data_IF_858482531515
#
_entry.id   IF_858482531515
#
_cell.length_a   1.000
_cell.length_b   1.000
_cell.length_c   1.000
_cell.angle_alpha   90.00
_cell.angle_beta   90.00
_cell.angle_gamma   90.00
#
_symmetry.space_group_name_H-M   'P 1'
#
loop_
_entity.id
_entity.type
_entity.pdbx_description
1 polymer ?
#
# COMPACT_ATOMS: atom_id res chain seq x y z
N UNK A 1 23.76 -5.83 -26.84
CA UNK A 1 22.89 -7.09 -26.57
C UNK A 1 21.45 -6.49 -25.68
N UNK A 2 20.67 -6.61 -26.54
CA UNK A 2 19.26 -6.03 -25.68
C UNK A 2 19.07 -7.27 -24.78
N UNK A 3 18.25 -6.63 -23.51
CA UNK A 3 18.31 -7.48 -22.38
C UNK A 3 16.94 -7.11 -22.23
N UNK A 4 16.57 -8.97 -22.36
CA UNK A 4 15.08 -9.52 -21.83
C UNK A 4 15.04 -10.26 -20.90
N UNK A 5 14.13 -9.72 -20.12
CA UNK A 5 14.05 -10.24 -19.19
C UNK A 5 12.01 -10.49 -18.84
N UNK A 6 12.13 -11.32 -17.49
CA UNK A 6 10.40 -11.08 -16.99
C UNK A 6 10.50 -10.33 -15.01
N UNK A 7 9.30 -10.02 -15.37
CA UNK A 7 9.45 -9.45 -14.23
C UNK A 7 7.85 -9.38 -13.37
N UNK A 8 7.73 -10.38 -11.96
CA UNK A 8 6.47 -10.42 -11.80
C UNK A 8 5.84 -9.50 -10.71
N UNK A 9 4.62 -9.19 -10.15
CA UNK A 9 4.52 -9.02 -9.60
C UNK A 9 2.95 -9.40 -9.09
N UNK A 10 2.51 -9.70 -7.89
CA UNK A 10 1.19 -10.08 -7.26
C UNK A 10 0.38 -9.02 -6.09
N UNK A 11 -0.91 -9.41 -6.70
CA UNK A 11 -1.89 -9.03 -5.70
C UNK A 11 -2.62 -9.44 -5.14
N UNK A 12 -3.79 -8.81 -3.89
CA UNK A 12 -4.99 -9.89 -3.46
C UNK A 12 -6.17 -9.12 -3.22
N UNK A 13 -6.91 -9.52 -2.94
CA UNK A 13 -8.12 -9.32 -2.90
C UNK A 13 -8.72 -8.84 -1.26
N UNK A 14 -9.40 -7.71 -0.99
CA UNK A 14 -9.81 -7.19 0.11
C UNK A 14 -10.38 -8.67 1.12
N UNK A 15 -10.45 -9.70 0.31
CA UNK A 15 -11.16 -10.67 1.44
C UNK A 15 -10.42 -11.41 1.50
N UNK A 16 -8.89 -11.65 1.23
CA UNK A 16 -7.60 -12.38 1.68
C UNK A 16 -7.43 -12.15 2.79
N UNK A 17 -7.38 -13.07 3.84
CA UNK A 17 -7.05 -13.12 5.49
C UNK A 17 -5.74 -12.06 5.70
N UNK A 18 -4.69 -11.51 4.93
CA UNK A 18 -3.92 -10.73 5.72
C UNK A 18 -4.76 -9.70 5.44
N UNK A 19 -5.62 -8.93 4.01
CA UNK A 19 -5.94 -8.05 4.10
C UNK A 19 -7.13 -7.91 4.95
N UNK A 20 -8.08 -9.24 5.65
CA UNK A 20 -8.91 -8.63 5.94
C UNK A 20 -8.17 -7.92 7.36
N UNK A 21 -7.27 -8.92 7.80
CA UNK A 21 -6.45 -8.05 9.09
C UNK A 21 -6.06 -6.65 8.93
N UNK A 22 -5.39 -6.09 8.08
CA UNK A 22 -4.82 -4.74 7.67
C UNK A 22 -6.27 -3.43 7.23
N UNK A 23 -7.06 -4.03 7.06
CA UNK A 23 -8.54 -3.21 6.85
C UNK A 23 -9.03 -3.25 8.31
N UNK A 24 -9.26 -4.10 9.04
CA UNK A 24 -9.54 -4.15 10.59
C UNK A 24 -8.70 -3.13 11.28
N UNK A 25 -7.18 -3.45 11.28
CA UNK A 25 -6.11 -2.56 11.97
C UNK A 25 -6.54 -0.61 11.36
N UNK A 26 -6.77 -0.87 10.17
CA UNK A 26 -6.99 0.75 10.15
C UNK A 26 -8.61 1.54 10.02
N UNK A 27 -9.33 0.42 10.19
CA UNK A 27 -10.72 0.66 10.61
C UNK A 27 -10.64 1.03 12.02
N UNK A 28 -9.91 0.28 13.09
CA UNK A 28 -9.37 0.61 14.26
C UNK A 28 -8.88 1.89 14.42
N UNK A 29 -7.96 2.30 13.64
CA UNK A 29 -7.32 3.87 13.83
C UNK A 29 -7.75 4.97 13.15
N UNK A 30 -8.52 4.75 12.04
CA UNK A 30 -9.95 5.90 11.26
C UNK A 30 -10.62 6.19 12.59
N UNK A 31 -11.12 5.41 13.18
CA UNK A 31 -12.35 5.25 14.34
C UNK A 31 -11.69 6.12 15.65
N UNK A 32 -10.20 5.83 15.65
CA UNK A 32 -9.80 6.52 17.01
C UNK A 32 -9.57 8.11 16.37
N UNK A 33 -8.60 8.22 15.53
CA UNK A 33 -8.25 9.37 14.86
C UNK A 33 -9.14 10.34 14.41
N UNK A 34 -10.40 9.82 14.39
CA UNK A 34 -11.56 10.97 14.06
C UNK A 34 -12.49 11.23 15.35
N UNK A 35 -11.87 10.56 17.19
CA UNK A 35 -12.38 11.35 17.74
C UNK A 35 -10.94 11.91 18.47
N UNK A 36 -9.87 11.38 18.36
CA UNK A 36 -8.96 12.17 19.26
C UNK A 36 -7.83 11.99 18.05
N UNK A 37 -8.13 12.63 17.21
CA UNK A 37 -6.41 13.52 16.63
C UNK A 37 -4.85 12.74 17.25
N UNK A 38 -5.20 13.11 18.62
CA UNK A 38 -3.88 12.78 19.07
C UNK A 38 -3.50 11.21 19.75
N UNK A 39 -4.52 10.49 19.28
CA UNK A 39 -4.36 9.16 19.46
C UNK A 39 -2.75 8.25 18.88
N UNK A 40 -2.10 7.63 19.89
CA UNK A 40 -1.27 6.72 19.71
C UNK A 40 -1.68 5.19 19.62
N UNK A 41 -1.15 4.99 18.61
CA UNK A 41 -1.88 3.58 17.89
C UNK A 41 -0.80 2.50 17.14
N UNK A 42 -0.89 1.26 17.84
CA UNK A 42 -0.07 0.25 17.03
C UNK A 42 -1.21 -1.10 16.91
N UNK A 43 -2.01 -0.85 16.41
CA UNK A 43 -3.16 -2.50 16.43
C UNK A 43 -2.81 -4.02 15.24
N UNK A 44 -2.72 -4.51 15.77
CA UNK A 44 -2.67 -5.61 15.21
C UNK A 44 -3.56 -7.27 15.39
N UNK A 45 -4.25 -7.48 14.08
CA UNK A 45 -5.12 -7.96 14.21
C UNK A 45 -4.75 -9.66 13.73
N UNK A 46 -5.71 -10.62 14.14
CA UNK A 46 -4.90 -12.61 14.43
C UNK A 46 -6.17 -12.93 13.29
N UNK A 47 -6.47 -13.24 11.89
CA UNK A 47 -7.62 -13.96 11.91
C UNK A 47 -7.30 -15.26 11.01
N UNK A 48 -8.52 -16.09 11.75
CA UNK A 48 -8.79 -17.70 11.70
C UNK A 48 -10.09 -18.01 11.46
N UNK A 49 -10.51 -19.35 11.73
CA UNK A 49 -11.65 -19.97 11.65
C UNK A 49 -12.09 -19.24 13.03
N UNK A 50 -13.54 -18.79 12.71
CA UNK A 50 -13.99 -18.47 13.73
C UNK A 50 -13.69 -17.52 14.81
N UNK A 51 -12.49 -16.70 14.40
CA UNK A 51 -11.81 -15.96 15.25
C UNK A 51 -11.54 -15.02 15.01
N UNK A 52 -11.32 -13.60 15.40
CA UNK A 52 -10.60 -12.52 15.43
C UNK A 52 -9.98 -12.04 16.85
N UNK A 53 -8.55 -12.04 16.96
CA UNK A 53 -8.17 -11.98 18.08
C UNK A 53 -7.16 -9.95 17.43
N UNK A 54 -7.58 -8.63 18.06
CA UNK A 54 -7.26 -7.64 18.25
C UNK A 54 -6.28 -7.34 19.16
N UNK A 55 -4.82 -7.03 19.10
CA UNK A 55 -3.95 -6.90 20.58
C UNK A 55 -3.14 -5.83 19.64
N UNK A 56 -2.32 -5.23 20.46
CA UNK A 56 -1.35 -4.06 20.47
C UNK A 56 -1.54 -3.42 21.81
N UNK A 57 -0.86 -1.92 21.25
CA UNK A 57 -1.26 -0.64 22.18
C UNK A 57 -1.91 0.46 21.63
N UNK A 58 -2.36 0.79 22.38
CA UNK A 58 -3.48 1.98 22.01
C UNK A 58 -3.76 3.04 22.89
N UNK A 59 -3.23 4.28 22.96
CA UNK A 59 -3.04 5.42 24.18
C UNK A 59 -3.98 5.78 23.56
N UNK A 60 -5.14 6.43 23.90
CA UNK A 60 -5.99 7.79 23.41
C UNK A 60 -7.49 7.75 24.28
N UNK A 61 -7.73 9.10 23.75
CA UNK A 61 -9.51 9.42 24.59
C UNK A 61 -10.68 9.17 24.26
N UNK A 62 -10.09 8.50 23.01
CA UNK A 62 -11.30 8.22 22.15
C UNK A 62 -12.17 6.79 22.56
N UNK A 63 -13.41 7.02 22.53
CA UNK A 63 -13.98 5.61 22.40
C UNK A 63 -14.97 4.91 22.00
N UNK A 64 -14.70 3.88 21.82
CA UNK A 64 -14.90 3.22 20.15
C UNK A 64 -15.10 1.80 20.64
N UNK A 65 -16.13 0.99 20.08
CA UNK A 65 -16.76 -0.08 19.98
C UNK A 65 -15.51 -1.29 19.13
N UNK A 66 -14.76 -1.66 19.76
CA UNK A 66 -13.55 -2.62 18.44
C UNK A 66 -14.39 -3.63 17.82
N UNK A 67 -15.28 -4.44 18.91
CA UNK A 67 -16.07 -5.63 18.45
C UNK A 67 -16.57 -5.12 16.93
N UNK A 68 -17.58 -4.64 17.41
CA UNK A 68 -18.34 -3.95 16.48
C UNK A 68 -18.00 -3.01 15.03
N UNK A 69 -16.76 -2.34 15.35
CA UNK A 69 -16.03 -1.82 14.54
C UNK A 69 -15.61 -3.00 13.23
N UNK A 70 -14.82 -4.35 13.73
CA UNK A 70 -14.66 -5.37 13.06
C UNK A 70 -15.63 -6.27 12.67
N UNK A 71 -16.96 -6.26 13.62
CA UNK A 71 -17.96 -7.39 12.38
C UNK A 71 -18.54 -6.12 11.13
N UNK A 72 -18.26 -4.98 11.67
CA UNK A 72 -18.56 -4.01 10.39
C UNK A 72 -17.91 -4.35 9.38
N UNK A 73 -16.48 -4.34 8.94
CA UNK A 73 -15.51 -4.48 8.49
C UNK A 73 -15.26 -5.90 7.90
N UNK A 74 -15.68 -7.07 8.47
CA UNK A 74 -15.87 -8.06 7.47
C UNK A 74 -17.37 -8.54 6.87
N UNK A 75 -18.28 -7.72 7.47
CA UNK A 75 -19.76 -8.30 6.83
C UNK A 75 -19.63 -6.96 5.68
N UNK A 76 -18.22 -5.54 5.62
CA UNK A 76 -18.34 -4.92 4.29
C UNK A 76 -17.42 -5.48 3.02
N UNK A 77 -16.76 -6.54 3.57
CA UNK A 77 -15.64 -7.31 2.65
C UNK A 77 -16.67 -8.33 1.86
N UNK A 78 -17.78 -8.71 2.19
CA UNK A 78 -18.45 -9.56 2.09
C UNK A 78 -18.37 -11.15 2.63
N UNK A 79 -18.13 -11.07 4.12
CA UNK A 79 -18.05 -12.18 4.97
C UNK A 79 -19.49 -12.36 5.58
N UNK A 80 -20.66 -12.56 4.99
CA UNK A 80 -21.91 -12.39 5.95
C UNK A 80 -23.19 -13.60 6.05
N UNK A 81 -22.23 -15.30 5.43
CA UNK A 81 -22.72 -16.55 5.44
C UNK A 81 -22.03 -17.09 6.46
N UNK A 82 -22.38 -17.28 7.19
CA UNK A 82 -21.69 -18.81 8.31
C UNK A 82 -21.12 -19.86 7.40
N UNK A 83 -21.68 -20.57 6.10
CA UNK A 83 -20.88 -21.19 5.66
C UNK A 83 -19.42 -21.08 4.95
N UNK A 84 -19.39 -20.43 4.91
CA UNK A 84 -17.68 -19.98 4.81
C UNK A 84 -16.83 -20.09 6.09
N UNK A 85 -17.28 -20.76 7.35
CA UNK A 85 -16.43 -20.87 8.30
C UNK A 85 -15.84 -19.37 9.14
N UNK A 86 -16.13 -18.50 8.44
CA UNK A 86 -15.58 -17.09 8.97
C UNK A 86 -16.76 -16.36 8.81
N UNK A 87 -17.47 -15.57 9.33
CA UNK A 87 -18.66 -14.50 9.33
C UNK A 87 -19.00 -13.08 10.33
N UNK A 88 -19.34 -12.30 9.78
CA UNK A 88 -19.27 -11.14 10.69
C UNK A 88 -20.38 -11.38 12.07
N UNK A 89 -20.92 -12.28 11.36
CA UNK A 89 -21.54 -12.47 12.97
C UNK A 89 -21.15 -14.17 13.50
N UNK A 90 -20.95 -14.75 13.16
CA UNK A 90 -20.41 -15.92 14.04
C UNK A 90 -19.01 -15.96 14.78
N UNK A 91 -18.41 -14.64 14.05
CA UNK A 91 -16.63 -15.05 14.34
C UNK A 91 -16.77 -14.54 16.05
N UNK A 92 -16.09 -15.47 16.95
CA UNK A 92 -15.66 -14.73 18.01
C UNK A 92 -14.56 -13.24 17.99
N UNK A 93 -14.20 -12.14 18.73
CA UNK A 93 -13.50 -11.55 18.71
C UNK A 93 -13.59 -11.24 20.14
N UNK A 94 -11.68 -11.32 20.10
CA UNK A 94 -11.12 -11.20 21.54
C UNK A 94 -10.43 -9.94 20.91
N UNK A 95 -9.97 -8.99 22.19
CA UNK A 95 -9.79 -8.00 22.55
C UNK A 95 -7.66 -8.26 23.96
N UNK A 96 -7.06 -8.14 23.03
CA UNK A 96 -5.61 -8.11 23.94
C UNK A 96 -5.21 -6.85 23.70
N UNK A 97 -5.64 -6.04 24.57
CA UNK A 97 -4.58 -4.30 24.48
C UNK A 97 -4.12 -3.68 25.54
N UNK A 98 -3.18 -3.24 25.66
CA UNK A 98 -2.39 -2.50 26.41
C UNK A 98 -2.01 -0.89 26.24
N UNK A 99 -1.66 0.19 26.89
CA UNK A 99 -1.17 0.99 26.96
C UNK A 99 0.08 1.03 25.91
N UNK A 100 0.59 2.12 25.11
CA UNK A 100 2.11 2.78 25.00
C UNK A 100 2.82 2.54 26.70
N UNK A 101 3.95 1.72 26.11
CA UNK A 101 5.04 1.99 26.77
C UNK A 101 5.73 3.50 27.65
N UNK A 102 5.71 4.02 28.53
CA UNK A 102 5.95 5.09 28.93
C UNK A 102 7.49 5.56 28.32
N UNK A 103 8.42 4.74 28.75
CA UNK A 103 9.81 5.00 28.15
C UNK A 103 10.06 4.77 26.51
N UNK A 104 9.31 4.14 25.58
CA UNK A 104 8.74 5.22 24.35
C UNK A 104 8.23 5.93 23.86
N UNK A 105 6.96 6.18 25.07
CA UNK A 105 6.47 7.76 25.02
C UNK A 105 7.08 8.93 25.54
N UNK A 106 8.58 9.16 25.89
CA UNK A 106 9.30 9.75 26.66
C UNK A 106 9.90 10.23 25.32
N UNK A 107 10.73 9.33 24.54
CA UNK A 107 11.40 9.12 23.50
C UNK A 107 10.56 10.34 22.34
N UNK A 108 9.55 9.90 21.84
CA UNK A 108 9.06 9.82 20.81
C UNK A 108 8.06 11.43 20.76
N UNK A 109 7.41 11.79 22.44
CA UNK A 109 7.05 12.91 22.86
C UNK A 109 8.08 14.11 22.38
N UNK A 110 9.20 14.11 23.07
CA UNK A 110 10.02 14.91 22.89
C UNK A 110 11.09 14.34 22.52
N UNK A 111 11.51 14.79 20.85
CA UNK A 111 12.78 14.42 20.29
C UNK A 111 14.14 15.25 20.76
N UNK A 112 14.90 14.27 20.54
CA UNK A 112 16.67 14.65 21.08
C UNK A 112 16.96 15.91 21.15
N UNK A 113 16.77 16.86 19.89
CA UNK A 113 16.84 17.95 19.09
C UNK A 113 16.57 18.92 19.91
N UNK A 114 15.05 18.60 20.69
CA UNK A 114 14.72 19.81 21.65
C UNK A 114 14.90 19.58 22.66
N UNK A 115 15.66 18.55 23.13
CA UNK A 115 16.41 18.18 24.54
C UNK A 115 17.72 18.50 24.61
N UNK A 116 18.37 18.82 23.24
CA UNK A 116 19.89 18.85 23.92
C UNK A 116 20.02 20.70 23.53
N UNK A 117 18.73 21.47 23.22
CA UNK A 117 18.66 22.64 22.54
C UNK A 117 18.88 23.15 21.47
N UNK A 118 18.99 22.43 20.65
CA UNK A 118 19.51 22.60 19.50
C UNK A 118 18.22 22.85 18.38
N UNK A 119 17.12 23.09 18.76
CA UNK A 119 15.94 23.17 18.26
C UNK A 119 14.94 24.34 18.94
N UNK A 120 15.07 25.41 17.94
CA UNK A 120 14.05 26.64 17.31
C UNK A 120 12.63 26.16 17.09
N UNK A 121 12.89 24.92 15.69
CA UNK A 121 11.59 24.87 14.83
C UNK A 121 10.77 23.84 14.97
N UNK A 122 9.38 24.31 14.33
CA UNK A 122 7.94 23.48 14.88
C UNK A 122 8.37 22.35 14.81
N UNK A 123 8.92 21.71 13.88
CA UNK A 123 8.99 20.14 13.35
C UNK A 123 10.03 19.03 13.84
N UNK A 124 11.27 19.87 14.75
CA UNK A 124 11.94 19.01 15.76
C UNK A 124 11.46 18.55 16.87
N UNK A 125 9.82 19.19 17.38
CA UNK A 125 9.09 18.26 18.72
C UNK A 125 8.60 17.23 19.02
N UNK A 126 8.91 16.31 18.04
CA UNK A 126 8.59 15.00 17.65
C UNK A 126 9.72 14.41 17.01
N UNK A 127 9.96 13.12 17.91
CA UNK A 127 10.94 11.92 17.43
C UNK A 127 10.31 11.27 16.89
N UNK A 128 11.02 10.61 15.51
CA UNK A 128 10.59 9.27 14.84
C UNK A 128 10.00 7.95 16.07
N UNK A 129 9.01 7.30 15.79
CA UNK A 129 8.46 6.82 16.43
C UNK A 129 9.11 4.89 16.83
N UNK A 130 9.93 4.70 15.58
CA UNK A 130 10.98 3.86 15.91
C UNK A 130 12.18 3.84 14.76
N UNK A 131 12.99 3.38 15.15
CA UNK A 131 14.50 3.11 14.30
C UNK A 131 13.98 2.40 13.07
N UNK A 132 14.05 2.65 11.54
CA UNK A 132 13.99 1.69 10.46
C UNK A 132 14.82 2.61 9.43
N UNK A 133 14.18 1.80 7.98
CA UNK A 133 14.36 2.11 7.07
C UNK A 133 13.40 2.00 5.74
N UNK A 134 12.52 3.18 4.87
CA UNK A 134 11.99 3.34 4.30
C UNK A 134 12.13 3.51 3.26
N UNK A 135 11.45 3.11 1.88
CA UNK A 135 11.73 3.31 0.36
C UNK A 135 10.16 4.27 -0.34
N UNK A 136 10.58 5.12 -0.84
CA UNK A 136 10.02 5.58 -2.01
C UNK A 136 10.92 5.13 -3.39
N UNK A 137 9.20 4.62 -4.53
CA UNK A 137 9.78 4.73 -5.90
C UNK A 137 8.32 5.46 -6.29
N UNK A 138 9.07 5.45 -7.91
CA UNK A 138 8.27 5.77 -8.91
C UNK A 138 8.97 5.56 -10.21
N UNK A 139 8.09 5.44 -11.25
CA UNK A 139 8.54 4.84 -12.89
C UNK A 139 7.53 5.91 -13.35
N UNK A 140 8.16 5.94 -14.72
CA UNK A 140 7.32 6.26 -15.87
C UNK A 140 6.08 5.40 -16.44
N UNK A 141 6.64 4.07 -16.21
CA UNK A 141 5.59 3.01 -16.91
C UNK A 141 4.28 2.97 -16.68
N UNK A 142 3.30 3.92 -16.03
CA UNK A 142 2.23 3.72 -15.65
C UNK A 142 1.45 5.60 -15.75
N UNK A 143 0.09 6.07 -15.66
CA UNK A 143 -0.01 7.38 -15.51
C UNK A 143 0.05 7.76 -13.99
N UNK A 144 -0.24 7.15 -13.43
CA UNK A 144 0.17 6.91 -11.61
C UNK A 144 1.46 7.25 -10.96
N UNK A 145 2.60 6.32 -12.28
CA UNK A 145 4.04 6.70 -12.17
C UNK A 145 4.11 5.15 -11.06
N UNK A 146 3.61 4.50 -11.20
CA UNK A 146 3.82 3.01 -10.78
C UNK A 146 4.25 1.73 -11.56
N UNK A 147 5.26 1.02 -10.84
CA UNK A 147 5.46 -0.37 -11.80
C UNK A 147 4.54 -1.13 -12.39
N UNK A 148 4.14 -1.14 -13.89
CA UNK A 148 3.47 -2.06 -14.48
C UNK A 148 2.85 -3.60 -13.95
N UNK A 149 3.61 -4.31 -13.23
CA UNK A 149 3.28 -5.53 -13.09
C UNK A 149 2.56 -5.25 -11.87
N UNK A 150 2.85 -4.21 -10.70
CA UNK A 150 2.14 -4.47 -9.82
C UNK A 150 0.97 -3.75 -10.12
N UNK A 151 0.44 -2.28 -10.79
CA UNK A 151 -0.37 -1.90 -11.10
C UNK A 151 -1.37 -2.55 -11.84
N UNK A 152 -1.43 -3.42 -12.76
CA UNK A 152 -1.55 -4.70 -13.29
C UNK A 152 -2.71 -5.18 -12.39
N UNK A 153 -1.78 -6.06 -11.43
CA UNK A 153 -2.14 -7.05 -10.57
C UNK A 153 -3.25 -6.62 -9.34
N UNK A 154 -3.16 -5.19 -9.49
CA UNK A 154 -3.94 -4.28 -8.41
C UNK A 154 -5.32 -3.97 -8.99
N UNK A 155 -5.21 -3.59 -10.26
CA UNK A 155 -6.14 -3.39 -11.16
C UNK A 155 -7.19 -4.45 -11.20
N UNK A 156 -6.73 -5.72 -11.84
CA UNK A 156 -7.65 -7.40 -11.59
C UNK A 156 -7.72 -7.83 -10.56
N UNK A 157 -7.16 -7.18 -9.23
CA UNK A 157 -7.81 -8.01 -7.90
C UNK A 157 -9.14 -6.60 -7.56
N UNK A 158 -8.83 -5.53 -8.06
CA UNK A 158 -10.35 -4.88 -7.84
C UNK A 158 -11.13 -4.97 -8.43
N UNK A 159 -10.66 -5.27 -9.59
CA UNK A 159 -11.71 -5.56 -10.87
C UNK A 159 -12.78 -6.93 -10.00
N UNK A 160 -12.14 -7.92 -10.06
CA UNK A 160 -12.37 -9.18 -9.36
C UNK A 160 -13.55 -8.82 -7.75
N UNK A 161 -12.84 -8.08 -7.05
CA UNK A 161 -13.99 -7.32 -6.13
C UNK A 161 -15.11 -7.18 -6.11
N UNK A 162 -14.83 -6.27 -7.50
CA UNK A 162 -16.22 -5.60 -7.82
C UNK A 162 -17.03 -6.29 -8.79
N UNK A 163 -16.92 -7.12 -9.79
CA UNK A 163 -17.59 -8.26 -10.17
C UNK A 163 -18.11 -9.17 -9.15
N UNK A 164 -17.67 -9.52 -8.33
CA UNK A 164 -18.39 -10.07 -7.33
C UNK A 164 -19.38 -8.99 -6.64
N UNK A 165 -18.88 -8.02 -5.82
CA UNK A 165 -19.91 -7.10 -4.96
C UNK A 165 -20.98 -6.54 -5.99
N UNK A 166 -20.86 -6.24 -7.29
CA UNK A 166 -22.20 -6.05 -7.91
C UNK A 166 -22.85 -7.11 -8.37
N UNK A 167 -22.42 -8.26 -8.30
CA UNK A 167 -23.75 -9.73 -8.56
C UNK A 167 -23.24 -9.73 -10.27
N UNK A 168 -22.33 -9.26 -11.00
CA UNK A 168 -22.34 -9.66 -11.80
C UNK A 168 -21.23 -10.98 -12.08
N UNK A 169 -20.51 -11.57 -11.44
CA UNK A 169 -20.31 -12.75 -11.01
C UNK A 169 -20.55 -13.31 -9.57
N UNK A 170 -21.79 -13.82 -9.22
CA UNK A 170 -22.28 -13.90 -8.05
C UNK A 170 -22.07 -15.37 -7.42
N UNK A 171 -21.36 -16.42 -8.03
CA UNK A 171 -20.58 -16.97 -7.64
C UNK A 171 -19.00 -16.87 -6.92
N UNK A 172 -18.44 -15.90 -7.29
CA UNK A 172 -17.45 -15.17 -6.56
C UNK A 172 -17.51 -15.87 -4.84
N UNK A 173 -16.41 -15.51 -4.39
CA UNK A 173 -16.58 -15.43 -3.25
C UNK A 173 -15.40 -13.89 -2.47
N UNK A 174 -15.05 -13.92 -1.38
CA UNK A 174 -14.04 -12.62 -1.26
C UNK A 174 -12.67 -13.04 -1.55
N UNK A 175 -12.67 -13.91 -0.60
CA UNK A 175 -10.65 -14.40 -1.10
C UNK A 175 -10.20 -14.67 -2.57
N UNK A 176 -8.99 -14.00 -2.86
CA UNK A 176 -8.59 -14.10 -4.05
C UNK A 176 -7.06 -13.67 -4.47
N UNK A 177 -6.02 -13.92 -4.98
CA UNK A 177 -5.04 -13.68 -5.55
C UNK A 177 -5.14 -13.45 -6.81
N UNK A 178 -4.28 -12.44 -7.24
CA UNK A 178 -3.88 -12.23 -8.78
C UNK A 178 -2.21 -12.14 -9.17
N UNK A 179 -1.56 -12.34 -10.20
CA UNK A 179 -0.06 -12.17 -10.76
C UNK A 179 -0.39 -11.87 -11.86
N UNK A 180 0.59 -11.13 -12.19
CA UNK A 180 1.04 -10.32 -13.58
C UNK A 180 2.58 -10.55 -14.01
N UNK A 181 2.67 -11.58 -14.81
CA UNK A 181 4.25 -11.26 -15.20
C UNK A 181 4.04 -10.82 -17.05
N UNK A 182 5.12 -9.99 -16.50
CA UNK A 182 5.13 -8.39 -17.55
C UNK A 182 6.87 -8.78 -17.73
N UNK A 183 7.02 -8.63 -19.53
CA UNK A 183 7.60 -9.01 -20.58
C UNK A 183 8.70 -7.78 -20.57
N UNK A 184 9.83 -7.27 -20.63
CA UNK A 184 10.39 -6.24 -20.28
C UNK A 184 11.91 -6.50 -21.41
N UNK A 185 12.10 -5.42 -22.57
CA UNK A 185 13.28 -5.15 -23.23
C UNK A 185 13.58 -4.15 -23.35
N UNK A 186 14.98 -3.90 -22.78
CA UNK A 186 15.77 -2.55 -22.29
C UNK A 186 15.05 -2.10 -21.35
N UNK A 187 14.77 -2.25 -20.22
CA UNK A 187 13.98 -1.72 -19.49
C UNK A 187 12.62 -1.05 -19.64
N UNK A 188 11.59 -1.62 -20.81
CA UNK A 188 10.66 -1.19 -21.07
C UNK A 188 9.65 -2.52 -21.28
N UNK A 189 8.02 -2.20 -20.93
CA UNK A 189 7.44 -3.04 -20.99
C UNK A 189 6.92 -3.53 -22.12
N UNK A 190 6.86 -4.87 -22.82
CA UNK A 190 7.21 -4.79 -24.01
C UNK A 190 5.69 -6.04 -24.50
N UNK A 191 5.17 -6.57 -23.19
CA UNK A 191 4.49 -7.85 -23.35
C UNK A 191 3.95 -8.11 -22.08
N UNK A 192 3.01 -9.36 -22.47
CA UNK A 192 2.46 -9.30 -20.94
C UNK A 192 2.79 -11.04 -21.46
N UNK A 193 3.40 -11.77 -20.58
CA UNK A 193 3.93 -13.17 -20.43
C UNK A 193 2.78 -14.34 -19.69
N UNK A 194 2.58 -13.70 -18.88
CA UNK A 194 1.38 -14.46 -18.02
C UNK A 194 0.39 -13.64 -16.96
N UNK A 195 -0.97 -13.94 -16.76
CA UNK A 195 -1.99 -13.67 -15.76
C UNK A 195 -2.19 -14.75 -15.18
N UNK A 196 -2.43 -14.92 -13.66
CA UNK A 196 -2.78 -15.91 -12.95
C UNK A 196 -3.88 -15.21 -11.99
N UNK A 197 -4.85 -16.03 -12.33
CA UNK A 197 -6.09 -15.48 -10.91
C UNK A 197 -6.44 -16.79 -10.17
N UNK A 198 -6.07 -16.55 -8.71
CA UNK A 198 -7.07 -17.53 -7.62
C UNK A 198 -7.89 -16.83 -7.12
N UNK A 199 -9.08 -17.23 -7.77
CA UNK A 199 -10.07 -16.91 -6.96
C UNK A 199 -11.68 -18.17 -6.28
N UNK A 200 -11.56 -17.63 -4.76
CA UNK A 200 -12.70 -18.37 -3.90
C UNK A 200 -14.09 -18.30 -4.66
N UNK A 201 -14.87 -19.59 -4.80
CA UNK A 201 -15.93 -19.61 -5.81
C UNK A 201 -16.77 -20.81 -4.83
N UNK A 202 -18.36 -20.76 -5.38
CA UNK A 202 -19.15 -21.78 -4.74
C UNK A 202 -19.00 -23.32 -5.56
N UNK A 203 -18.87 -24.42 -5.00
CA UNK A 203 -18.93 -25.56 -5.54
C UNK A 203 -19.80 -25.80 -6.72
N UNK A 204 -20.54 -25.20 -6.95
CA UNK A 204 -21.56 -25.30 -8.09
C UNK A 204 -22.13 -23.66 -8.99
N UNK A 205 -22.02 -23.86 -10.21
CA UNK A 205 -22.37 -22.64 -10.60
C UNK A 205 -23.86 -22.92 -11.22
N UNK A 206 -24.61 -22.36 -10.58
CA UNK A 206 -26.65 -22.58 -11.28
C UNK A 206 -26.46 -24.49 -11.22
N UNK A 207 -26.71 -24.69 -12.24
CA UNK A 207 -27.00 -26.31 -12.56
C UNK A 207 -25.64 -26.68 -12.91
N UNK A 208 -24.36 -26.23 -13.47
CA UNK A 208 -23.02 -26.78 -13.33
C UNK A 208 -22.43 -27.22 -12.50
N UNK A 209 -22.26 -28.71 -12.08
CA UNK A 209 -21.94 -29.38 -10.79
C UNK A 209 -20.58 -30.01 -11.33
N UNK A 210 -20.44 -30.36 -12.68
CA UNK A 210 -18.87 -30.81 -12.94
C UNK A 210 -18.14 -30.09 -12.80
N UNK A 211 -16.70 -30.22 -11.83
CA UNK A 211 -15.94 -29.57 -11.75
C UNK A 211 -15.12 -29.15 -12.80
N UNK A 212 -14.51 -29.85 -13.59
CA UNK A 212 -13.98 -29.09 -14.93
C UNK A 212 -14.89 -28.21 -15.93
N UNK A 213 -16.49 -28.32 -15.45
CA UNK A 213 -17.06 -27.23 -16.02
C UNK A 213 -17.37 -26.48 -15.92
N UNK A 214 -17.60 -26.05 -14.03
CA UNK A 214 -17.35 -25.42 -13.42
C UNK A 214 -15.85 -24.38 -13.61
N UNK A 215 -15.03 -25.21 -14.10
CA UNK A 215 -13.29 -24.15 -13.71
C UNK A 215 -13.35 -24.12 -15.34
N UNK A 216 -13.31 -24.16 -16.42
CA UNK A 216 -14.20 -23.52 -17.73
C UNK A 216 -15.00 -22.89 -17.88
N UNK A 217 -16.13 -22.38 -16.79
CA UNK A 217 -16.49 -21.28 -16.71
C UNK A 217 -16.16 -20.09 -16.03
N UNK A 218 -15.39 -20.31 -14.75
CA UNK A 218 -14.79 -19.62 -14.29
C UNK A 218 -13.75 -18.66 -15.05
N UNK A 219 -12.71 -19.81 -15.83
CA UNK A 219 -12.23 -18.96 -16.88
C UNK A 219 -12.12 -18.35 -17.63
N UNK A 220 -13.69 -18.78 -18.51
CA UNK A 220 -14.46 -18.12 -19.98
C UNK A 220 -14.27 -16.02 -19.20
N UNK A 221 -15.46 -16.22 -17.84
CA UNK A 221 -16.07 -15.04 -17.08
C UNK A 221 -14.86 -14.56 -16.66
N UNK A 222 -13.70 -14.66 -15.95
CA UNK A 222 -12.80 -14.02 -15.73
C UNK A 222 -11.75 -13.14 -16.94
N UNK A 223 -12.19 -13.91 -17.78
CA UNK A 223 -10.88 -13.43 -19.09
C UNK A 223 -12.50 -11.87 -19.79
N UNK A 224 -13.13 -12.35 -20.05
CA UNK A 224 -14.34 -11.17 -20.48
C UNK A 224 -14.64 -10.03 -19.26
N UNK A 225 -15.08 -10.72 -17.84
CA UNK A 225 -15.50 -9.82 -17.40
C UNK A 225 -14.52 -9.01 -16.50
N UNK A 226 -13.11 -9.43 -16.05
CA UNK A 226 -12.29 -9.25 -15.46
C UNK A 226 -11.09 -8.68 -16.52
N UNK A 227 -10.05 -9.84 -17.03
CA UNK A 227 -8.97 -9.54 -17.97
C UNK A 227 -9.14 -8.46 -18.40
N UNK A 228 -10.43 -8.54 -20.18
CA UNK A 228 -10.55 -7.61 -20.69
C UNK A 228 -10.70 -6.07 -20.39
N UNK A 229 -11.52 -5.96 -19.47
CA UNK A 229 -12.29 -4.77 -19.18
C UNK A 229 -10.65 -4.08 -18.65
N UNK A 230 -9.97 -4.79 -17.75
CA UNK A 230 -8.38 -3.67 -17.09
C UNK A 230 -7.57 -3.69 -17.80
N UNK A 231 -7.21 -4.54 -19.00
CA UNK A 231 -6.37 -3.81 -20.38
C UNK A 231 -6.76 -2.80 -21.63
N UNK A 232 -8.19 -2.64 -21.50
CA UNK A 232 -9.10 -1.72 -22.48
C UNK A 232 -8.39 -0.33 -22.74
N UNK A 233 -7.16 -0.04 -21.12
CA UNK A 233 -7.01 1.38 -22.02
C UNK A 233 -5.60 1.23 -21.53
N UNK A 234 -4.69 0.50 -21.47
CA UNK A 234 -3.16 -0.13 -21.24
C UNK A 234 -2.68 -0.33 -22.94
N UNK A 235 -1.82 -0.06 -22.89
CA UNK A 235 -1.02 -0.48 -24.37
C UNK A 235 -0.32 -1.45 -24.40
N UNK A 236 0.12 -2.05 -23.56
CA UNK A 236 1.12 -3.38 -23.52
C UNK A 236 -0.38 -4.28 -23.04
N UNK A 237 -0.75 -5.20 -24.26
CA UNK A 237 -2.14 -5.97 -23.90
C UNK A 237 -1.25 -7.30 -23.97
N UNK A 238 -2.18 -8.52 -23.03
CA UNK A 238 -2.09 -9.66 -23.05
C UNK A 238 -2.57 -10.34 -25.15
N UNK A 239 -1.88 -10.77 -25.22
CA UNK A 239 -1.79 -11.65 -26.63
C UNK A 239 -1.72 -13.11 -26.70
N UNK A 240 -2.23 -13.56 -27.56
CA UNK A 240 -2.43 -15.18 -28.13
C UNK A 240 -1.15 -16.32 -27.29
N UNK A 241 0.32 -15.67 -26.92
CA UNK A 241 1.03 -15.74 -26.69
C UNK A 241 0.90 -16.22 -24.80
N UNK A 242 -0.04 -14.94 -24.72
CA UNK A 242 -0.33 -15.11 -22.97
C UNK A 242 -0.90 -15.98 -22.04
N UNK A 243 -0.05 -16.81 -20.87
CA UNK A 243 -0.51 -17.55 -20.51
C UNK A 243 -1.41 -16.96 -19.74
N UNK A 244 -2.91 -17.89 -19.87
CA UNK A 244 -3.93 -17.12 -18.65
C UNK A 244 -3.83 -18.41 -17.73
N UNK A 245 -3.64 -18.34 -16.28
CA UNK A 245 -4.29 -19.47 -15.48
C UNK A 245 -4.96 -18.96 -14.51
N UNK A 246 -5.83 -19.82 -14.28
CA UNK A 246 -7.05 -19.79 -13.44
C UNK A 246 -7.26 -20.94 -12.72
N UNK A 247 -7.26 -20.44 -11.07
CA UNK A 247 -7.71 -21.64 -9.86
C UNK A 247 -6.23 -23.06 -10.09
N UNK A 248 -4.97 -22.91 -10.53
CA UNK A 248 -4.22 -24.02 -11.38
C UNK A 248 -4.39 -25.03 -10.02
N UNK A 249 -4.63 -25.10 -9.10
CA UNK A 249 -5.28 -26.66 -8.51
C UNK A 249 -6.25 -27.13 -8.30
N UNK A 250 -6.84 -26.53 -9.27
CA UNK A 250 -8.43 -27.02 -9.73
C UNK A 250 -9.57 -26.32 -8.92
N UNK A 251 -10.02 -26.69 -7.82
CA UNK A 251 -11.23 -25.85 -6.86
C UNK A 251 -10.85 -24.89 -5.80
N UNK A 252 -11.51 -24.06 -5.77
CA UNK A 252 -11.02 -22.75 -4.66
C UNK A 252 -12.11 -23.09 -3.96
N UNK A 253 -12.76 -23.57 -3.66
CA UNK A 253 -14.22 -23.50 -2.13
C UNK A 253 -14.22 -23.33 -1.16
N UNK A 254 -13.02 -23.63 -0.27
CA UNK A 254 -12.58 -23.25 1.27
C UNK A 254 -11.53 -22.66 0.88
N UNK A 255 -11.45 -21.19 1.76
CA UNK A 255 -10.84 -20.19 1.64
C UNK A 255 -11.23 -19.20 2.55
N UNK A 256 -10.48 -17.91 2.27
CA UNK A 256 -10.66 -16.91 3.47
C UNK A 256 -10.03 -17.07 4.73
N UNK A 257 -10.33 -16.66 5.97
CA UNK A 257 -9.90 -17.30 7.19
C UNK A 257 -9.87 -18.50 7.67
N UNK A 258 -11.01 -19.55 6.54
CA UNK A 258 -11.09 -20.65 7.07
C UNK A 258 -10.48 -21.29 6.21
N UNK A 259 -9.71 -21.40 5.69
CA UNK A 259 -8.49 -21.67 4.27
C UNK A 259 -6.65 -21.53 5.17
N UNK A 260 -6.82 -20.11 5.25
CA UNK A 260 -5.12 -19.91 6.13
C UNK A 260 -5.68 -18.71 6.64
N UNK A 261 -4.93 -18.61 7.77
CA UNK A 261 -4.81 -17.43 8.98
C UNK A 261 -3.82 -16.40 8.29
N UNK A 262 -4.55 -15.36 9.03
CA UNK A 262 -4.41 -13.76 8.48
C UNK A 262 -3.89 -13.03 9.69
N UNK A 263 -2.68 -12.00 9.37
CA UNK A 263 -2.24 -11.45 10.12
C UNK A 263 -1.78 -9.87 9.85
N UNK A 264 -2.28 -8.69 10.16
CA UNK A 264 -1.80 -7.56 10.26
C UNK A 264 -0.52 -8.00 9.41
N UNK A 265 -0.15 -6.94 8.49
CA UNK A 265 0.90 -6.16 8.04
C UNK A 265 2.08 -7.71 7.23
N UNK A 266 1.56 -9.08 7.05
CA UNK A 266 2.19 -9.64 5.92
C UNK A 266 2.41 -9.61 4.55
N UNK A 267 1.41 -8.30 3.67
CA UNK A 267 1.20 -8.03 2.57
C UNK A 267 2.07 -6.39 2.32
N UNK A 268 3.20 -6.54 2.84
CA UNK A 268 3.94 -5.90 2.82
C UNK A 268 4.73 -5.22 1.79
N UNK A 269 4.85 -5.94 0.24
CA UNK A 269 5.04 -5.72 -1.15
C UNK A 269 3.88 -5.62 -1.87
N UNK A 270 2.97 -6.34 -1.41
CA UNK A 270 1.54 -5.73 -2.12
C UNK A 270 1.29 -4.61 -1.96
N UNK A 271 1.22 -3.84 -0.40
CA UNK A 271 1.24 -2.72 0.14
C UNK A 271 1.60 -1.49 -0.89
N UNK A 272 2.98 -2.14 -1.42
CA UNK A 272 4.32 -1.08 -1.92
C UNK A 272 4.28 -1.26 -3.45
N UNK A 273 5.55 -1.61 -3.66
CA UNK A 273 5.70 -2.23 -5.38
C UNK A 273 5.96 -3.45 -5.81
N UNK A 274 5.40 -4.21 -5.41
CA UNK A 274 4.93 -5.60 -6.08
C UNK A 274 6.99 -5.93 -6.15
N UNK A 275 7.64 -5.77 -5.17
CA UNK A 275 8.76 -6.27 -5.20
C UNK A 275 9.77 -5.50 -6.41
N UNK A 276 9.23 -4.59 -7.17
CA UNK A 276 9.87 -3.52 -7.53
C UNK A 276 11.24 -2.83 -7.15
N UNK A 277 10.46 -2.26 -6.09
CA UNK A 277 11.83 -1.18 -5.52
C UNK A 277 12.18 -2.41 -4.15
N UNK A 278 13.22 -2.01 -3.47
CA UNK A 278 13.57 -2.31 -2.10
C UNK A 278 12.52 -2.07 -0.90
N UNK A 279 12.40 -3.17 -0.08
CA UNK A 279 11.72 -2.67 0.81
C UNK A 279 12.44 -2.32 2.41
N UNK A 280 11.72 -1.87 3.72
CA UNK A 280 12.44 -1.80 4.89
C UNK A 280 12.41 -2.52 5.94
N UNK A 281 11.09 -3.33 5.57
CA UNK A 281 9.93 -4.64 6.42
C UNK A 281 9.43 -3.99 7.27
N UNK A 282 8.60 -2.56 7.02
CA UNK A 282 8.01 -1.55 8.04
C UNK A 282 6.63 -2.27 7.62
N UNK A 283 5.30 -2.67 8.12
CA UNK A 283 4.07 -2.56 7.74
C UNK A 283 3.07 -1.57 8.13
N UNK A 284 2.18 -1.06 7.37
CA UNK A 284 1.30 0.30 7.63
C UNK A 284 0.56 0.23 8.12
N UNK A 285 -0.21 -0.65 8.35
CA UNK A 285 -1.80 -0.88 8.86
C UNK A 285 -1.69 -1.07 10.09
N UNK A 286 -2.70 -0.31 10.62
CA UNK A 286 -2.92 -0.42 12.39
C UNK A 286 -2.11 0.49 13.70
N UNK A 287 -0.85 1.26 12.57
CA UNK A 287 -0.07 2.37 12.91
C UNK A 287 -0.26 3.73 12.57
N UNK A 288 -0.55 4.49 13.66
CA UNK A 288 -0.49 5.96 13.63
C UNK A 288 0.50 6.84 13.13
N UNK A 289 0.26 8.00 12.68
CA UNK A 289 1.24 8.74 11.43
C UNK A 289 2.22 8.96 12.58
N UNK A 290 2.81 8.67 13.74
CA UNK A 290 4.36 8.94 14.45
C UNK A 290 4.89 8.08 14.26
N UNK A 291 4.40 6.82 13.74
CA UNK A 291 5.04 5.70 13.16
C UNK A 291 5.45 5.96 11.64
N UNK A 292 7.31 6.53 11.78
CA UNK A 292 8.08 6.63 10.37
C UNK A 292 7.77 5.38 9.80
N UNK A 293 7.26 3.63 9.94
CA UNK A 293 7.32 3.19 8.70
C UNK A 293 6.33 3.44 7.97
N UNK A 294 4.97 4.24 8.09
CA UNK A 294 3.76 4.26 7.40
C UNK A 294 4.34 5.91 7.22
N UNK A 295 4.40 6.88 7.86
CA UNK A 295 4.84 8.12 7.22
C UNK A 295 5.79 8.39 7.18
N UNK A 296 6.85 8.27 6.72
CA UNK A 296 7.93 8.39 6.02
C UNK A 296 8.06 7.76 4.70
N UNK A 297 7.25 6.45 4.84
CA UNK A 297 7.48 5.76 3.46
C UNK A 297 6.35 6.73 2.66
N UNK A 298 5.45 6.58 2.88
CA UNK A 298 4.37 8.22 2.26
C UNK A 298 5.12 9.46 1.83
N UNK A 299 6.15 9.66 2.49
CA UNK A 299 6.95 10.82 2.29
C UNK A 299 7.87 10.51 0.83
N UNK A 300 8.36 9.30 1.06
CA UNK A 300 9.30 9.08 0.42
C UNK A 300 8.81 8.89 -0.96
N UNK A 301 7.56 8.23 -1.11
CA UNK A 301 6.90 7.95 -2.18
C UNK A 301 6.49 9.14 -3.07
N UNK A 302 6.35 9.93 -2.30
CA UNK A 302 5.98 11.56 -2.27
C UNK A 302 7.27 12.07 -3.31
N UNK A 303 8.05 12.12 -2.51
CA UNK A 303 9.39 12.48 -3.17
C UNK A 303 9.79 12.25 -4.60
N UNK A 304 9.89 11.07 -4.35
CA UNK A 304 9.50 10.32 -5.72
C UNK A 304 9.24 10.08 -6.95
N UNK A 305 7.62 10.03 -6.61
CA UNK A 305 6.86 10.75 -7.77
C UNK A 305 7.17 12.32 -8.33
N UNK A 306 7.59 13.12 -6.95
CA UNK A 306 7.54 14.49 -7.86
C UNK A 306 9.03 14.66 -8.86
N UNK A 307 9.72 13.36 -8.10
CA UNK A 307 11.35 13.67 -9.62
C UNK A 307 10.72 13.06 -10.50
N UNK A 308 10.22 11.89 -10.50
CA UNK A 308 9.28 11.48 -12.14
C UNK A 308 8.94 12.55 -12.94
N UNK A 309 8.23 12.78 -12.06
CA UNK A 309 6.84 13.67 -12.67
C UNK A 309 7.59 15.39 -12.88
N UNK A 310 8.64 15.07 -12.62
CA UNK A 310 9.59 16.58 -13.17
C UNK A 310 10.04 16.34 -13.74
N UNK A 311 10.41 15.04 -14.93
CA UNK A 311 11.08 14.45 -15.70
C UNK A 311 12.67 14.45 -15.46
N UNK A 312 12.94 14.33 -14.20
CA UNK A 312 14.17 14.42 -13.56
C UNK A 312 15.26 13.17 -13.65
N UNK A 313 14.17 12.43 -13.80
CA UNK A 313 14.61 11.01 -13.58
C UNK A 313 13.41 9.98 -14.75
N UNK A 314 13.51 8.85 -15.15
CA UNK A 314 12.86 7.82 -15.39
C UNK A 314 12.12 7.02 -14.62
N UNK A 315 13.52 6.46 -13.39
CA UNK A 315 12.81 6.08 -12.51
C UNK A 315 13.27 6.56 -11.19
N UNK A 316 13.31 6.01 -10.14
CA UNK A 316 13.59 7.14 -8.91
C UNK A 316 13.89 6.06 -7.87
N UNK A 317 14.76 5.19 -6.93
CA UNK A 317 14.02 5.35 -5.28
C UNK A 317 14.66 6.25 -4.64
N UNK A 318 14.20 6.07 -3.59
CA UNK A 318 14.35 7.04 -2.81
C UNK A 318 14.52 5.85 -0.93
N UNK A 319 15.65 5.96 -0.33
CA UNK A 319 15.73 5.83 0.76
C UNK A 319 15.71 6.63 1.75
N UNK A 320 14.75 6.67 3.13
CA UNK A 320 14.52 7.69 4.23
C UNK A 320 15.26 6.19 5.51
N UNK A 321 16.15 7.00 6.32
CA UNK A 321 16.25 6.41 7.70
C UNK A 321 16.36 7.32 8.56
N UNK A 322 15.90 6.35 10.13
CA UNK A 322 15.40 7.19 11.40
C UNK A 322 15.83 6.34 12.72
N UNK A 323 16.35 7.23 13.32
CA UNK A 323 16.56 6.64 14.69
C UNK A 323 15.35 7.13 15.75
N UNK A 324 15.71 6.20 16.12
CA UNK A 324 14.61 6.10 17.77
C UNK A 324 14.32 7.62 18.40
N UNK A 325 13.49 8.27 18.48
CA UNK A 325 13.63 9.57 19.41
C UNK A 325 14.44 10.82 18.83
N UNK A 326 14.62 10.91 17.46
CA UNK A 326 15.10 11.47 16.94
C UNK A 326 14.69 12.13 15.50
N UNK A 327 14.73 13.51 15.18
CA UNK A 327 13.60 14.32 14.56
C UNK A 327 13.83 13.96 13.05
N UNK A 328 15.43 14.48 12.65
CA UNK A 328 15.86 14.16 11.61
C UNK A 328 15.75 13.24 10.66
N UNK A 329 15.96 12.69 9.68
CA UNK A 329 16.35 11.05 9.02
C UNK A 329 17.78 11.20 9.04
N UNK A 330 18.29 9.88 9.67
CA UNK A 330 19.88 9.55 10.02
C UNK A 330 20.47 9.44 8.29
N UNK A 331 19.92 9.30 7.19
CA UNK A 331 20.49 9.53 6.17
C UNK A 331 19.06 9.39 5.16
N UNK A 332 19.44 9.72 3.68
CA UNK A 332 18.78 10.08 2.59
C UNK A 332 19.52 9.58 1.41
N UNK A 333 19.21 8.39 0.53
CA UNK A 333 19.67 7.60 -0.49
C UNK A 333 18.87 8.22 -1.66
N UNK A 334 19.37 8.39 -2.47
CA UNK A 334 18.93 8.75 -4.02
C UNK A 334 19.26 8.15 -4.79
N UNK A 335 18.62 7.01 -5.67
CA UNK A 335 19.04 6.04 -6.81
C UNK A 335 18.31 5.88 -8.06
N UNK A 336 18.75 6.60 -9.03
CA UNK A 336 17.92 6.97 -10.44
C UNK A 336 18.46 5.56 -11.55
N UNK A 337 18.72 4.33 -10.99
CA UNK A 337 19.06 3.17 -11.75
C UNK A 337 19.77 3.70 -13.13
N UNK A 338 20.30 4.89 -13.09
CA UNK A 338 20.80 5.47 -14.21
C UNK A 338 20.46 6.28 -15.05
N UNK A 339 18.86 6.70 -15.29
CA UNK A 339 18.22 7.02 -15.72
C UNK A 339 18.26 8.77 -15.17
N UNK A 340 18.55 9.28 -14.37
CA UNK A 340 18.83 10.65 -14.18
C UNK A 340 19.13 11.77 -15.25
N UNK A 341 18.60 13.05 -15.06
CA UNK A 341 19.15 13.70 -15.97
C UNK A 341 19.77 14.83 -15.51
N UNK A 342 19.98 15.05 -14.38
CA UNK A 342 20.86 15.52 -13.32
C UNK A 342 21.34 14.37 -12.50
N UNK A 343 22.73 14.99 -11.63
CA UNK A 343 23.15 14.14 -11.22
C UNK A 343 22.27 13.85 -9.82
N UNK A 344 22.83 12.50 -8.67
CA UNK A 344 21.86 12.02 -7.89
C UNK A 344 22.62 12.95 -6.31
N UNK A 345 23.40 13.64 -6.51
CA UNK A 345 23.92 14.56 -5.65
C UNK A 345 23.33 15.97 -5.81
N UNK A 346 22.78 16.61 -6.89
CA UNK A 346 22.00 17.38 -7.07
C UNK A 346 20.57 17.07 -6.92
N UNK A 347 20.11 15.78 -7.04
CA UNK A 347 18.37 15.84 -6.40
C UNK A 347 18.66 15.46 -4.56
N UNK A 348 19.34 14.73 -4.23
CA UNK A 348 19.75 15.45 -2.88
C UNK A 348 19.83 16.31 -2.40
N UNK A 349 20.17 17.35 -2.77
CA UNK A 349 20.40 18.68 -2.47
C UNK A 349 18.98 19.16 -2.63
N UNK A 350 18.15 19.16 -3.81
CA UNK A 350 16.91 19.29 -4.17
C UNK A 350 15.90 19.05 -3.47
N UNK A 351 15.99 17.45 -2.58
CA UNK A 351 14.94 16.70 -1.66
C UNK A 351 15.37 17.01 -0.45
N UNK A 352 16.81 17.98 0.29
CA UNK A 352 17.09 18.77 1.73
C UNK A 352 16.44 20.12 1.41
N UNK A 353 16.24 20.90 0.37
CA UNK A 353 15.56 21.58 0.42
C UNK A 353 14.14 22.21 0.31
N UNK A 354 13.76 21.42 -0.30
CA UNK A 354 12.07 21.54 -1.02
C UNK A 354 11.16 20.30 0.24
N UNK A 355 11.32 19.27 0.56
CA UNK A 355 10.59 18.44 0.96
C UNK A 355 11.15 18.44 2.75
N UNK A 356 10.12 18.47 3.76
CA UNK A 356 9.97 18.24 4.96
C UNK A 356 9.91 16.78 5.17
N UNK A 357 10.95 16.28 5.80
CA UNK A 357 11.35 14.82 5.96
C UNK A 357 11.29 14.53 7.41
N UNK A 358 11.02 15.53 8.49
CA UNK A 358 10.88 14.97 9.80
C UNK A 358 8.99 14.66 10.25
N UNK A 359 9.20 13.76 11.05
CA UNK A 359 7.58 13.41 11.13
C UNK A 359 6.75 13.89 11.81
N UNK A 360 7.34 15.40 12.62
CA UNK A 360 6.33 15.71 12.85
C UNK A 360 5.69 17.10 11.18
N UNK A 361 6.45 17.03 10.72
CA UNK A 361 6.33 17.71 9.44
C UNK A 361 5.87 17.13 8.60
N UNK A 362 6.09 15.74 8.16
CA UNK A 362 5.51 14.86 7.38
C UNK A 362 3.61 14.56 7.66
N UNK A 363 3.74 14.55 9.04
CA UNK A 363 1.92 14.63 9.52
C UNK A 363 1.10 16.04 9.10
N UNK A 364 2.01 17.06 9.40
CA UNK A 364 1.65 18.59 9.32
C UNK A 364 0.99 18.51 7.42
N UNK A 365 2.28 18.44 6.47
CA UNK A 365 2.16 18.58 5.57
C UNK A 365 1.28 18.14 4.76
N UNK A 366 0.97 16.84 5.21
CA UNK A 366 -0.10 15.42 4.89
C UNK A 366 -1.49 15.90 5.58
N UNK A 367 -1.27 16.23 6.20
CA UNK A 367 -2.32 16.70 7.16
C UNK A 367 -3.32 14.62 7.79
N UNK A 368 -2.49 13.88 8.27
CA UNK A 368 -2.65 12.63 8.33
C UNK A 368 -3.34 12.53 9.57
N UNK A 369 -3.29 13.62 10.82
CA UNK A 369 -4.35 13.23 11.93
C UNK A 369 -5.62 13.25 11.46
N UNK A 370 -5.65 14.78 11.18
CA UNK A 370 -7.42 14.84 10.45
C UNK A 370 -7.62 14.63 9.44
N UNK A 371 -6.94 13.79 8.69
CA UNK A 371 -7.69 13.09 7.26
C UNK A 371 -8.77 11.94 7.62
N UNK A 372 -8.83 11.64 9.25
CA UNK A 372 -9.92 10.18 9.12
C UNK A 372 -11.04 10.95 9.12
N UNK A 373 -11.13 12.19 10.27
CA UNK A 373 -12.19 13.08 10.35
C UNK A 373 -12.89 13.84 9.25
N UNK A 374 -11.99 14.52 8.36
CA UNK A 374 -12.39 15.55 7.20
C UNK A 374 -12.83 14.54 6.45
N UNK A 375 -12.51 13.29 6.38
CA UNK A 375 -13.21 12.28 5.28
C UNK A 375 -14.53 11.36 5.84
N UNK A 376 -15.16 11.93 7.11
CA UNK A 376 -16.06 11.09 7.68
C UNK A 376 -16.08 9.54 8.64
N UNK A 377 -14.64 9.64 8.89
CA UNK A 377 -14.16 8.59 9.36
C UNK A 377 -13.45 7.48 8.63
N UNK A 378 -12.99 7.85 7.19
CA UNK A 378 -12.59 6.71 6.13
C UNK A 378 -10.86 7.29 5.81
N UNK A 379 -10.10 6.61 5.96
CA UNK A 379 -9.19 7.14 5.33
C UNK A 379 -7.97 5.97 5.10
N UNK A 380 -7.41 6.23 6.06
CA UNK A 380 -6.85 4.24 6.09
C UNK A 380 -7.15 3.40 5.68
N UNK A 381 -8.38 2.98 6.15
CA UNK A 381 -9.20 1.89 5.73
C UNK A 381 -9.20 1.61 4.40
N UNK A 382 -9.25 3.01 3.54
CA UNK A 382 -9.31 2.86 2.06
C UNK A 382 -8.20 2.52 1.55
N UNK A 383 -7.05 2.33 1.85
CA UNK A 383 -5.94 2.12 1.28
C UNK A 383 -4.97 0.57 1.79
N UNK A 384 -5.65 0.18 3.09
CA UNK A 384 -5.23 -1.13 3.58
C UNK A 384 -5.53 -2.71 2.69
N UNK A 385 -6.32 -2.12 0.87
CA UNK A 385 -6.21 -2.96 0.07
C UNK A 385 -6.10 -2.36 -1.06
N UNK A 386 -5.53 -3.40 -1.58
CA UNK A 386 -4.89 -2.92 -3.21
C UNK A 386 -4.05 -1.66 -3.65
N UNK A 387 -3.13 -1.92 -2.42
CA UNK A 387 -2.07 -1.19 -2.44
C UNK A 387 -2.43 0.60 -2.21
N UNK A 388 -1.14 1.04 -1.23
CA UNK A 388 -1.50 2.22 -0.58
C UNK A 388 -0.43 3.27 -1.56
N UNK A 389 -0.02 2.94 -2.83
CA UNK A 389 0.61 3.59 -3.99
C UNK A 389 -0.10 3.58 -5.30
N UNK A 390 -0.24 4.82 -6.01
CA UNK A 390 -0.28 4.54 -7.20
C UNK A 390 -2.52 4.58 -7.14
N UNK A 391 -2.76 5.10 -6.37
CA UNK A 391 -4.22 4.97 -5.95
C UNK A 391 -4.77 6.36 -6.70
N UNK A 392 -5.16 6.53 -8.04
CA UNK A 392 -5.62 7.44 -8.71
C UNK A 392 -7.47 7.38 -8.28
N UNK A 393 -7.83 6.62 -7.70
CA UNK A 393 -9.03 6.70 -7.79
C UNK A 393 -9.57 7.41 -6.01
N UNK A 394 -8.47 7.29 -5.13
CA UNK A 394 -8.42 8.14 -3.97
C UNK A 394 -7.61 9.71 -3.95
N UNK A 395 -7.94 10.86 -3.18
CA UNK A 395 -7.21 11.65 -3.58
C UNK A 395 -6.26 11.63 -2.05
N UNK A 396 -5.23 11.21 -2.31
CA UNK A 396 -3.66 10.81 -1.53
C UNK A 396 -3.22 11.80 -1.34
N UNK A 397 -2.65 12.44 -0.52
CA UNK A 397 -1.27 13.54 -0.24
C UNK A 397 -0.25 13.54 -0.83
N UNK A 398 0.12 11.64 -0.59
CA UNK A 398 1.73 11.62 -0.87
C UNK A 398 2.00 11.27 -2.50
N UNK A 399 0.64 11.57 -3.13
CA UNK A 399 0.08 10.72 -4.75
C UNK A 399 0.24 12.40 -5.49
N UNK A 400 0.39 13.63 -4.67
CA UNK A 400 0.17 14.80 -5.49
C UNK A 400 1.41 15.47 -6.40
N UNK A 401 1.42 15.92 -6.90
CA UNK A 401 2.89 16.56 -8.33
C UNK A 401 2.59 17.75 -8.31
N UNK A 402 2.70 18.17 -6.67
CA UNK A 402 2.59 20.11 -7.08
C UNK A 402 3.55 20.36 -6.72
N UNK A 403 5.04 19.72 -6.49
CA UNK A 403 6.22 20.14 -6.33
C UNK A 403 6.90 19.95 -8.10
N UNK A 404 6.66 19.15 -8.76
CA UNK A 404 7.22 18.82 -9.85
C UNK A 404 8.00 20.14 -10.92
N UNK A 405 7.12 21.02 -10.82
CA UNK A 405 7.13 21.68 -11.54
C UNK A 405 8.66 23.20 -11.19
N UNK A 406 8.57 23.05 -9.13
CA UNK A 406 9.64 23.75 -8.61
C UNK A 406 10.75 22.97 -8.79
N UNK A 407 10.43 21.68 -8.88
CA UNK A 407 11.91 21.49 -9.30
C UNK A 407 12.74 20.90 -10.11
N UNK A 408 11.91 20.81 -11.50
CA UNK A 408 12.06 21.40 -12.57
C UNK A 408 12.88 22.43 -12.96
N UNK A 409 12.49 23.34 -12.23
CA UNK A 409 13.19 24.81 -12.48
C UNK A 409 14.59 25.04 -11.70
N UNK A 410 14.31 24.71 -10.02
CA UNK A 410 15.31 24.76 -9.27
C UNK A 410 16.78 23.63 -10.03
N UNK A 411 16.35 22.27 -10.56
CA UNK A 411 17.25 21.56 -11.31
C UNK A 411 17.83 22.39 -12.40
N UNK A 412 17.00 23.20 -13.20
CA UNK A 412 18.07 24.18 -14.62
C UNK A 412 18.78 25.01 -13.96
N UNK A 413 18.21 25.67 -12.82
CA UNK A 413 19.51 26.74 -12.06
C UNK A 413 20.41 26.06 -11.68
N UNK A 414 20.30 25.08 -11.05
CA UNK A 414 21.64 24.55 -10.79
C UNK A 414 22.58 24.02 -11.62
N UNK A 415 22.28 23.50 -12.78
CA UNK A 415 22.95 22.94 -14.02
C UNK A 415 23.42 24.46 -14.90
N UNK A 416 22.97 25.53 -14.82
CA UNK A 416 23.32 26.86 -15.30
C UNK A 416 24.45 27.56 -14.62
N UNK A 417 24.49 27.29 -13.29
CA UNK A 417 25.23 27.71 -12.61
C UNK A 417 26.20 26.98 -12.76
N UNK A 418 26.93 25.48 -12.56
CA UNK A 418 27.74 24.92 -13.00
C UNK A 418 28.19 25.28 -14.11
N UNK A 419 27.43 25.52 -15.40
CA UNK A 419 27.79 25.75 -16.87
C UNK A 419 28.71 27.19 -16.68
N UNK A 420 28.01 27.12 -16.26
CA UNK A 420 29.01 29.25 -15.75
C UNK A 420 30.22 28.93 -14.86
N UNK A 421 30.28 28.00 -14.07
CA UNK A 421 31.44 27.93 -13.35
C UNK A 421 32.33 27.46 -13.99
N UNK A 422 32.13 26.91 -15.14
CA UNK A 422 33.38 26.02 -15.95
C UNK A 422 33.51 26.55 -17.42
N UNK A 423 33.31 27.75 -17.05
CA UNK A 423 33.77 29.22 -18.46
C UNK A 423 34.42 29.95 -17.66
#
# INVERSE_FOLDING_TARGET
>A
MSRRYLFTSESVTEGHPDKICDQISDTILDALLTQDPSSRVAAEVVVNTGLVLITGEITTKANVNFVNLARKKIAEIGYINADNGFSANSTSVLLALDEQSPDIAQGVNTAQETREEDSDQKFDKIGAGDQGIMFGFASNETPELMPLPISLAHRIARRLAAVRKTGELPYLRPDGKTQVTVVYEDGRAVGIDTILISTQHTANIGEIKDEAAVQAKIKQDLWSAVVEPVFGDIDVKPNEETRFLVNPTGKFVVGGPQGDSGLTGRKIIVDTYGGYSRHGGGAFSGKDPTKVDRSAAYAARYVAKNIVAAGLADKVEIQLSYAIGVARPTSILVDTFGTGKVDEETLLELIKQHFELRPAGIIHTFNLRNLPNERGGRFYQDVAAYGHFGRGDLDLPWEQTDRAELLKQAANESLSAVAQALT
#
